data_IF_326894411392
#
_entry.id   IF_326894411392
#
_cell.length_a   1.000
_cell.length_b   1.000
_cell.length_c   1.000
_cell.angle_alpha   90.00
_cell.angle_beta   90.00
_cell.angle_gamma   90.00
#
_symmetry.space_group_name_H-M   'P 1'
#
loop_
_entity.id
_entity.type
_entity.pdbx_description
1 polymer ?
#
# COMPACT_ATOMS: atom_id res chain seq x y z
N UNK A 1 -44.11 -27.01 -39.52
CA UNK A 1 -43.26 -25.48 -38.90
C UNK A 1 -42.45 -25.17 -40.24
N UNK A 2 -42.94 -23.55 -40.29
CA UNK A 2 -43.18 -23.17 -42.19
C UNK A 2 -41.16 -22.91 -42.46
N UNK A 3 -40.77 -23.33 -43.60
CA UNK A 3 -40.34 -22.72 -44.86
C UNK A 3 -39.37 -21.49 -44.47
N UNK A 4 -38.03 -22.02 -44.82
CA UNK A 4 -37.15 -21.24 -45.13
C UNK A 4 -37.55 -19.70 -45.95
N UNK A 5 -37.18 -18.33 -45.86
CA UNK A 5 -36.93 -17.68 -47.59
C UNK A 5 -36.11 -16.39 -46.86
N UNK A 6 -34.89 -16.28 -47.45
CA UNK A 6 -34.55 -15.12 -48.30
C UNK A 6 -33.41 -14.23 -48.45
N UNK A 7 -32.65 -14.84 -49.36
CA UNK A 7 -31.00 -14.29 -49.86
C UNK A 7 -32.19 -12.71 -50.34
N UNK A 8 -30.81 -11.71 -49.81
CA UNK A 8 -31.33 -10.09 -50.10
C UNK A 8 -29.69 -10.00 -50.55
N UNK A 9 -29.54 -9.79 -51.65
CA UNK A 9 -28.38 -8.92 -52.66
C UNK A 9 -28.73 -7.44 -52.48
N UNK A 10 -27.92 -6.39 -51.22
CA UNK A 10 -27.63 -5.42 -52.10
C UNK A 10 -26.16 -4.69 -52.15
N UNK A 11 -25.85 -4.88 -53.40
CA UNK A 11 -24.70 -4.34 -53.84
C UNK A 11 -24.79 -2.75 -53.43
N UNK A 12 -23.72 -2.12 -52.94
CA UNK A 12 -22.89 -0.71 -52.80
C UNK A 12 -22.18 -0.68 -52.30
N UNK A 13 -21.10 -0.35 -53.06
CA UNK A 13 -20.66 0.47 -53.96
C UNK A 13 -20.15 1.21 -53.42
N UNK A 14 -18.56 2.16 -53.37
CA UNK A 14 -18.47 3.48 -53.54
C UNK A 14 -18.09 4.34 -52.57
N UNK A 15 -16.81 3.98 -51.56
CA UNK A 15 -16.08 5.19 -50.48
C UNK A 15 -16.42 6.66 -51.19
N UNK A 16 -16.59 7.24 -50.44
CA UNK A 16 -16.52 8.50 -50.35
C UNK A 16 -16.27 9.27 -48.63
N UNK A 17 -15.04 9.83 -48.84
CA UNK A 17 -14.85 10.72 -47.82
C UNK A 17 -15.42 11.73 -47.12
N UNK A 18 -15.45 11.78 -45.55
CA UNK A 18 -15.70 13.03 -45.28
C UNK A 18 -15.62 13.37 -44.13
N UNK A 19 -14.51 13.80 -43.98
CA UNK A 19 -13.00 14.20 -42.87
C UNK A 19 -14.43 15.73 -41.86
N UNK A 20 -15.03 15.02 -40.72
CA UNK A 20 -15.43 15.63 -39.84
C UNK A 20 -15.01 15.56 -38.62
N UNK A 21 -14.07 16.38 -37.84
CA UNK A 21 -12.87 16.45 -36.58
C UNK A 21 -13.94 16.28 -35.51
N UNK A 22 -13.98 15.31 -35.07
CA UNK A 22 -14.70 15.70 -33.65
C UNK A 22 -13.20 15.98 -32.37
N UNK A 23 -13.65 17.30 -31.84
CA UNK A 23 -12.85 17.91 -30.98
C UNK A 23 -12.70 17.37 -29.71
N UNK A 24 -11.97 16.60 -29.26
CA UNK A 24 -11.87 15.88 -27.78
C UNK A 24 -11.51 16.94 -27.14
N UNK A 25 -12.15 17.91 -26.14
CA UNK A 25 -11.70 18.57 -24.90
C UNK A 25 -11.47 18.05 -23.77
N UNK A 26 -10.07 17.27 -23.98
CA UNK A 26 -9.93 16.87 -22.71
C UNK A 26 -9.76 17.55 -21.44
N UNK A 27 -10.22 18.47 -20.92
CA UNK A 27 -10.39 18.85 -19.60
C UNK A 27 -9.82 17.74 -18.64
N UNK A 28 -8.82 17.42 -18.40
CA UNK A 28 -8.46 16.73 -17.02
C UNK A 28 -7.91 17.56 -16.29
N UNK A 29 -8.72 18.00 -15.20
CA UNK A 29 -8.49 18.46 -14.08
C UNK A 29 -7.62 17.69 -13.63
N UNK A 30 -6.17 17.49 -13.26
CA UNK A 30 -5.30 17.42 -12.47
C UNK A 30 -5.19 18.03 -11.15
N UNK A 31 -6.76 17.57 -10.44
CA UNK A 31 -6.31 18.06 -9.26
C UNK A 31 -5.10 17.18 -8.10
N UNK A 32 -3.90 17.72 -8.48
CA UNK A 32 -2.25 17.09 -7.80
C UNK A 32 -2.91 17.87 -6.18
N UNK A 33 -3.46 16.67 -5.50
CA UNK A 33 -4.00 17.09 -4.27
C UNK A 33 -2.30 17.02 -3.77
N UNK A 34 -1.36 17.99 -3.40
CA UNK A 34 -0.15 18.28 -3.02
C UNK A 34 -1.10 18.18 -0.93
N UNK A 35 -0.76 17.37 -0.40
CA UNK A 35 -0.83 16.61 0.86
C UNK A 35 0.93 17.33 0.53
N UNK A 36 1.12 18.25 1.11
CA UNK A 36 2.29 18.43 1.97
C UNK A 36 1.94 18.45 3.22
N UNK A 37 2.22 17.50 3.71
CA UNK A 37 1.90 16.99 5.15
C UNK A 37 3.41 17.39 5.91
N UNK A 38 3.74 19.21 6.38
CA UNK A 38 4.70 19.41 7.16
C UNK A 38 5.19 17.74 8.08
N UNK A 39 6.78 17.60 7.68
CA UNK A 39 6.98 16.21 8.65
C UNK A 39 7.62 17.58 10.14
N UNK A 40 7.07 17.67 10.82
CA UNK A 40 7.35 18.39 11.77
C UNK A 40 8.04 17.45 12.42
N UNK A 41 9.39 17.92 12.81
CA UNK A 41 10.26 16.48 13.34
C UNK A 41 10.80 15.70 13.06
N UNK A 42 12.48 15.03 13.17
CA UNK A 42 13.16 13.94 13.17
C UNK A 42 12.70 12.90 14.09
N UNK A 43 11.42 13.04 13.80
CA UNK A 43 11.29 11.31 14.93
C UNK A 43 11.44 10.30 14.15
N UNK A 44 12.72 9.95 14.46
CA UNK A 44 13.51 8.47 13.91
C UNK A 44 12.98 8.06 15.50
N UNK A 45 12.24 6.82 15.45
CA UNK A 45 11.99 6.29 16.86
C UNK A 45 12.77 4.86 16.46
N UNK A 46 13.72 4.67 17.52
CA UNK A 46 14.18 3.24 17.20
C UNK A 46 13.36 2.45 18.38
N UNK A 47 13.07 1.47 17.75
CA UNK A 47 12.41 0.08 18.67
C UNK A 47 13.79 -1.17 18.60
N UNK A 48 13.61 -1.42 20.19
CA UNK A 48 14.29 -2.57 20.83
C UNK A 48 13.30 -3.38 20.62
N UNK A 49 13.59 -4.35 20.30
CA UNK A 49 12.02 -5.35 19.82
C UNK A 49 12.72 -7.00 20.49
N UNK A 50 11.92 -7.86 21.44
CA UNK A 50 12.26 -8.59 21.74
C UNK A 50 11.48 -9.70 21.21
N UNK A 51 11.60 -11.33 20.79
CA UNK A 51 10.92 -12.33 21.20
C UNK A 51 10.87 -12.93 22.34
N UNK A 52 9.30 -13.45 22.47
CA UNK A 52 8.97 -13.80 23.68
C UNK A 52 10.52 -15.51 24.28
N UNK A 53 11.00 -15.80 23.61
CA UNK A 53 12.07 -17.00 23.33
C UNK A 53 13.51 -15.98 23.46
N UNK A 54 13.27 -15.03 23.69
CA UNK A 54 15.15 -14.21 23.44
C UNK A 54 15.69 -13.94 22.30
N UNK A 55 15.09 -13.85 21.36
CA UNK A 55 15.47 -13.21 20.12
C UNK A 55 15.58 -12.27 19.94
N UNK A 56 16.51 -10.63 19.56
CA UNK A 56 16.69 -9.73 19.49
C UNK A 56 16.19 -8.93 18.07
N UNK A 57 15.71 -7.93 18.23
CA UNK A 57 15.17 -7.23 16.64
C UNK A 57 15.36 -6.05 16.93
N UNK A 58 15.94 -5.11 15.79
CA UNK A 58 16.41 -3.92 15.77
C UNK A 58 15.32 -3.65 15.03
N UNK A 59 14.44 -2.31 15.29
CA UNK A 59 13.52 -1.99 14.22
C UNK A 59 13.66 -0.30 14.30
N UNK A 60 13.51 -0.05 13.38
CA UNK A 60 13.66 2.08 12.99
C UNK A 60 11.70 2.31 12.67
N UNK A 61 11.52 3.05 13.36
CA UNK A 61 10.37 3.91 12.77
C UNK A 61 10.80 5.14 12.44
N UNK A 62 10.70 5.55 10.77
CA UNK A 62 10.77 6.51 10.12
C UNK A 62 9.44 6.94 9.69
N UNK A 63 8.31 8.43 10.95
CA UNK A 63 7.65 8.44 10.69
C UNK A 63 7.51 9.70 9.62
N UNK A 64 8.38 10.55 9.31
CA UNK A 64 8.37 11.35 7.97
C UNK A 64 8.51 10.51 7.22
N UNK A 65 9.13 9.38 6.41
CA UNK A 65 9.62 9.22 5.27
C UNK A 65 7.97 7.67 5.44
N UNK A 66 7.18 7.31 6.20
CA UNK A 66 6.32 6.66 6.63
C UNK A 66 7.05 5.17 6.44
N UNK A 67 8.09 5.25 6.56
CA UNK A 67 8.40 3.74 6.77
C UNK A 67 9.22 3.11 8.19
N UNK A 68 9.30 1.54 7.97
CA UNK A 68 9.43 0.79 8.97
C UNK A 68 10.77 0.19 8.62
N UNK A 69 12.14 0.40 9.23
CA UNK A 69 13.53 -0.79 9.20
C UNK A 69 13.46 -1.87 9.95
N UNK A 70 13.24 -2.64 9.49
CA UNK A 70 13.41 -4.40 9.96
C UNK A 70 14.55 -4.75 9.63
N UNK A 71 15.63 -4.82 10.50
CA UNK A 71 17.00 -5.85 9.98
C UNK A 71 17.70 -5.64 8.73
N UNK A 72 17.35 -3.74 8.65
CA UNK A 72 18.01 -3.55 7.08
C UNK A 72 17.06 -3.88 5.95
N UNK A 73 15.77 -4.23 6.19
CA UNK A 73 14.46 -4.39 5.26
C UNK A 73 13.51 -3.21 5.37
N UNK A 74 13.23 -2.47 4.54
CA UNK A 74 12.24 -1.16 4.07
C UNK A 74 11.16 -1.82 4.10
N UNK A 75 10.18 -1.57 5.08
CA UNK A 75 8.88 -1.60 4.60
C UNK A 75 8.19 -0.66 4.44
N UNK A 76 7.28 -0.27 4.05
CA UNK A 76 6.54 0.60 3.67
C UNK A 76 4.93 0.97 4.62
N UNK A 77 4.65 2.04 4.75
CA UNK A 77 3.42 2.19 5.39
C UNK A 77 2.49 1.69 3.94
N UNK A 78 1.09 1.85 4.49
CA UNK A 78 0.07 0.66 4.08
C UNK A 78 -1.38 1.78 4.37
N UNK A 79 -1.64 1.34 5.65
CA UNK A 79 -2.76 1.83 6.53
C UNK A 79 -2.60 1.98 7.91
N UNK A 80 -3.72 2.45 8.79
CA UNK A 80 -4.41 2.58 9.75
C UNK A 80 -4.69 1.13 10.31
N UNK A 81 -4.83 -0.04 10.97
CA UNK A 81 -5.84 -0.88 11.36
C UNK A 81 -6.41 -0.65 12.94
N UNK A 82 -7.64 -0.58 13.14
CA UNK A 82 -8.09 -0.75 14.69
C UNK A 82 -7.64 -1.79 14.84
N UNK A 83 -7.18 -1.87 16.57
CA UNK A 83 -7.25 -3.44 17.26
C UNK A 83 -7.02 -2.87 18.50
N UNK A 84 -7.79 -4.02 18.79
CA UNK A 84 -8.62 -3.66 20.27
C UNK A 84 -9.33 -2.12 20.69
N UNK A 85 -8.46 -1.60 21.76
CA UNK A 85 -8.73 -0.20 21.98
C UNK A 85 -7.76 0.74 21.67
N UNK A 86 -6.81 0.23 20.51
CA UNK A 86 -5.57 1.08 20.25
C UNK A 86 -5.77 0.64 18.05
N UNK A 87 -4.64 1.53 17.82
CA UNK A 87 -4.30 1.49 16.36
C UNK A 87 -2.95 0.58 16.01
N UNK A 88 -2.68 0.01 15.14
CA UNK A 88 -1.80 -0.50 14.49
C UNK A 88 -1.54 0.05 13.15
N UNK A 89 -0.22 0.11 13.11
CA UNK A 89 0.18 0.78 12.07
C UNK A 89 0.82 -0.17 11.33
N UNK A 90 0.08 -0.38 9.80
CA UNK A 90 0.49 -1.85 8.91
C UNK A 90 1.18 -0.98 7.79
N UNK A 91 2.60 -2.17 7.76
CA UNK A 91 3.66 -1.59 6.79
C UNK A 91 3.95 -3.26 5.87
N UNK A 92 4.08 -2.94 4.38
CA UNK A 92 4.83 -4.27 3.67
C UNK A 92 6.16 -3.80 3.21
N UNK A 93 6.53 -5.12 3.41
CA UNK A 93 7.97 -5.13 2.61
C UNK A 93 8.64 -4.43 1.55
N UNK A 94 9.04 -3.64 1.27
CA UNK A 94 9.47 -2.98 -0.25
C UNK A 94 10.56 -4.12 -1.08
N UNK A 95 10.51 -4.45 -2.47
CA UNK A 95 10.70 -4.89 -3.28
C UNK A 95 10.15 -6.59 -3.00
N UNK A 96 9.89 -6.69 -2.23
CA UNK A 96 9.86 -8.34 -2.10
C UNK A 96 8.63 -9.25 -3.36
N UNK A 97 8.69 -10.33 -3.87
CA UNK A 97 7.64 -10.88 -4.63
C UNK A 97 6.80 -11.56 -3.77
N UNK A 98 6.96 -11.99 -2.45
CA UNK A 98 6.01 -12.26 -1.43
C UNK A 98 5.67 -11.46 -0.59
N UNK A 99 4.52 -11.41 0.02
CA UNK A 99 3.96 -10.20 0.80
C UNK A 99 4.17 -10.44 2.14
N UNK A 100 5.23 -9.31 2.51
CA UNK A 100 5.38 -9.88 4.49
C UNK A 100 5.21 -8.66 4.66
N UNK A 101 4.36 -8.78 5.51
CA UNK A 101 3.66 -7.50 6.10
C UNK A 101 4.27 -7.53 7.95
N UNK A 102 4.16 -6.46 7.91
CA UNK A 102 4.46 -5.97 9.91
C UNK A 102 3.60 -5.02 10.42
N UNK A 103 2.72 -5.74 11.39
CA UNK A 103 2.12 -4.32 12.26
C UNK A 103 2.95 -4.10 13.06
N UNK A 104 2.44 -2.78 13.37
CA UNK A 104 3.29 -1.89 14.76
C UNK A 104 2.30 -1.09 15.40
N UNK A 105 2.33 -1.83 16.64
CA UNK A 105 0.99 -1.06 17.55
C UNK A 105 1.77 -0.21 18.96
N UNK A 106 1.71 1.07 18.71
CA UNK A 106 2.39 1.90 19.08
C UNK A 106 1.55 2.57 20.28
N UNK A 107 -0.14 2.13 20.39
CA UNK A 107 -1.05 2.57 20.85
C UNK A 107 -0.98 1.57 22.30
N UNK A 108 -0.85 -0.09 22.33
CA UNK A 108 -0.79 -0.70 23.29
C UNK A 108 0.45 -0.74 24.06
N UNK A 109 0.40 -0.73 25.70
CA UNK A 109 1.34 -0.93 26.84
C UNK A 109 1.76 -2.63 26.76
N UNK A 110 2.69 -3.05 26.77
CA UNK A 110 3.42 -2.94 26.06
C UNK A 110 3.45 -2.75 24.29
N UNK A 111 4.43 -1.62 23.75
CA UNK A 111 4.54 -1.38 21.89
C UNK A 111 4.85 -2.90 21.31
N UNK A 112 3.77 -3.39 20.73
CA UNK A 112 3.97 -4.89 19.97
C UNK A 112 3.99 -5.17 18.17
N UNK A 113 5.41 -5.45 18.26
CA UNK A 113 5.83 -5.73 16.55
C UNK A 113 5.38 -7.11 16.38
N UNK A 114 4.80 -6.94 15.58
CA UNK A 114 4.54 -8.53 14.73
C UNK A 114 4.45 -8.16 12.98
N UNK A 115 4.95 -9.83 12.60
CA UNK A 115 5.99 -9.76 11.21
C UNK A 115 5.01 -11.00 10.71
N UNK A 116 4.38 -11.55 9.48
CA UNK A 116 4.19 -11.71 8.54
C UNK A 116 4.37 -12.33 7.52
N UNK A 117 5.06 -13.35 7.50
CA UNK A 117 6.05 -13.91 6.68
C UNK A 117 5.38 -15.31 5.90
N UNK A 118 4.18 -14.96 4.94
CA UNK A 118 3.29 -16.37 4.55
C UNK A 118 2.83 -16.92 5.50
N UNK A 119 2.87 -17.88 6.42
CA UNK A 119 2.11 -18.47 7.44
C UNK A 119 2.76 -18.27 8.98
N UNK A 120 3.98 -17.85 8.48
CA UNK A 120 4.85 -17.58 10.15
C UNK A 120 4.29 -15.88 10.42
N UNK A 121 3.93 -16.46 11.72
CA UNK A 121 3.68 -14.80 12.53
C UNK A 121 4.27 -14.78 13.76
N UNK A 122 5.56 -13.86 13.83
CA UNK A 122 6.66 -13.79 14.80
C UNK A 122 5.84 -12.78 15.36
N UNK A 123 6.27 -12.78 16.60
CA UNK A 123 5.51 -11.39 17.94
C UNK A 123 6.72 -10.93 18.46
N UNK A 124 6.90 -9.75 18.49
CA UNK A 124 7.96 -9.33 19.32
C UNK A 124 7.09 -8.05 20.31
N UNK A 125 7.28 -7.81 21.53
CA UNK A 125 7.55 -6.64 22.95
C UNK A 125 8.76 -5.71 22.39
N UNK A 126 7.99 -4.63 22.04
CA UNK A 126 9.22 -3.07 22.02
C UNK A 126 9.08 -2.30 23.03
N UNK A 127 10.50 -1.95 23.09
CA UNK A 127 10.34 -0.61 23.66
C UNK A 127 10.96 0.60 23.07
N UNK A 128 10.51 1.61 23.16
CA UNK A 128 10.91 2.54 22.25
C UNK A 128 12.42 3.42 23.02
N UNK A 129 13.51 3.75 22.25
CA UNK A 129 14.12 5.00 22.87
C UNK A 129 14.11 6.33 21.41
N UNK A 130 14.04 7.32 22.23
CA UNK A 130 13.94 8.22 21.98
C UNK A 130 15.78 8.79 21.27
N UNK A 131 15.90 9.15 19.87
CA UNK A 131 17.45 9.51 19.60
C UNK A 131 17.59 10.83 19.90
#
# INVERSE_FOLDING_TARGET
MAYWHRNLTKKLNKMKYSTFVAAIFTVSATFASIYQVQAAGTSLINLDCQLKNGGNLAAILDGPNQQLTIDKSVFQFIKVKPEGQGEALIFQKANSEEPVIASLNISAMPIRLAIVDNEQVSQYICTYTSA
#
